data_IF_018221719836
#
_entry.id   IF_018221719836
#
_cell.length_a   1.000
_cell.length_b   1.000
_cell.length_c   1.000
_cell.angle_alpha   90.00
_cell.angle_beta   90.00
_cell.angle_gamma   90.00
#
_symmetry.space_group_name_H-M   'P 1'
#
loop_
_entity.id
_entity.type
_entity.pdbx_description
1 polymer ?
#
# COMPACT_ATOMS: atom_id res chain seq x y z
N UNK A 1 47.70 6.19 53.61
CA UNK A 1 47.00 7.18 53.55
C UNK A 1 45.89 7.25 52.40
N UNK A 2 44.51 8.01 52.52
CA UNK A 2 43.15 7.93 52.06
C UNK A 2 43.11 7.33 50.57
N UNK A 3 41.89 6.74 50.61
CA UNK A 3 40.75 5.82 49.99
C UNK A 3 40.05 7.36 48.86
N UNK A 4 39.80 6.82 48.34
CA UNK A 4 37.98 7.64 47.77
C UNK A 4 37.80 6.60 46.78
N UNK A 5 36.79 6.32 46.92
CA UNK A 5 35.50 5.42 46.05
C UNK A 5 34.61 6.19 45.72
N UNK A 6 34.58 6.44 43.90
CA UNK A 6 32.48 6.35 44.01
C UNK A 6 31.81 4.95 42.94
N UNK A 7 31.20 4.27 43.89
CA UNK A 7 30.26 3.21 44.31
C UNK A 7 29.59 4.06 42.78
N UNK A 8 29.10 2.40 41.95
CA UNK A 8 27.93 2.10 42.10
C UNK A 8 27.21 2.29 40.55
N UNK A 9 26.57 1.39 39.65
CA UNK A 9 25.17 0.65 39.98
C UNK A 9 25.10 -0.14 39.07
N UNK A 10 24.71 -1.70 39.80
CA UNK A 10 24.01 -2.75 39.11
C UNK A 10 22.64 -2.50 38.65
N UNK A 11 22.70 -3.28 37.11
CA UNK A 11 21.34 -3.38 37.07
C UNK A 11 21.73 -4.03 35.67
N UNK A 12 20.83 -6.08 36.20
CA UNK A 12 20.78 -6.94 35.25
C UNK A 12 19.42 -6.19 34.67
N UNK A 13 19.62 -6.70 33.24
CA UNK A 13 18.72 -6.80 32.31
C UNK A 13 18.95 -8.47 30.78
N UNK A 14 18.24 -9.46 31.71
CA UNK A 14 18.04 -10.61 31.04
C UNK A 14 17.12 -10.21 29.37
N UNK A 15 17.73 -11.11 28.35
CA UNK A 15 16.09 -11.24 27.36
C UNK A 15 15.85 -10.26 26.43
N UNK A 16 16.50 -10.59 24.68
CA UNK A 16 15.93 -11.16 23.98
C UNK A 16 16.57 -11.29 22.39
N UNK A 17 16.02 -11.67 21.54
CA UNK A 17 16.64 -11.26 20.41
C UNK A 17 15.79 -10.61 19.64
N UNK A 18 16.35 -9.39 19.06
CA UNK A 18 15.82 -8.17 17.97
C UNK A 18 15.71 -9.36 16.93
N UNK A 19 14.43 -9.96 17.02
CA UNK A 19 13.34 -10.49 16.10
C UNK A 19 12.98 -8.71 15.38
N UNK A 20 13.75 -8.19 14.78
CA UNK A 20 12.89 -7.15 13.82
C UNK A 20 11.97 -7.73 13.25
N UNK A 21 10.96 -7.55 13.31
CA UNK A 21 9.92 -7.95 12.42
C UNK A 21 10.10 -6.88 10.83
N UNK A 22 10.67 -6.80 10.38
CA UNK A 22 10.60 -5.90 8.62
C UNK A 22 9.48 -6.57 8.06
N UNK A 23 8.00 -6.40 8.53
CA UNK A 23 7.21 -6.29 7.70
C UNK A 23 7.36 -4.90 6.91
N UNK A 24 8.20 -4.61 6.47
CA UNK A 24 8.18 -3.65 6.12
C UNK A 24 6.96 -2.85 5.63
N UNK A 25 6.10 -1.55 5.97
CA UNK A 25 5.03 -1.62 5.86
C UNK A 25 5.31 -0.75 4.20
N UNK A 26 5.28 -1.31 3.41
CA UNK A 26 4.80 -0.87 1.82
C UNK A 26 4.09 0.64 1.79
N UNK A 27 5.20 2.03 1.50
CA UNK A 27 4.88 2.85 1.18
C UNK A 27 3.69 3.16 0.07
N UNK A 28 2.81 4.13 0.28
CA UNK A 28 2.00 4.24 -0.78
C UNK A 28 2.68 4.35 -2.31
N UNK A 29 3.92 4.92 -2.29
CA UNK A 29 4.05 4.96 -3.56
C UNK A 29 4.36 3.39 -3.79
N UNK A 30 5.19 2.31 -2.83
CA UNK A 30 5.35 1.65 -3.26
C UNK A 30 4.53 0.36 -3.58
N UNK A 31 3.17 1.18 -3.40
CA UNK A 31 1.89 -0.39 -3.68
C UNK A 31 0.76 0.83 -4.62
N UNK A 32 0.90 2.31 -5.00
CA UNK A 32 0.41 2.46 -5.68
C UNK A 32 1.46 3.13 -6.89
N UNK A 33 2.45 3.57 -6.89
CA UNK A 33 2.83 4.63 -7.96
C UNK A 33 3.58 4.02 -8.52
N UNK A 34 4.03 2.12 -8.44
CA UNK A 34 4.74 1.85 -9.58
C UNK A 34 4.02 1.84 -10.97
N UNK A 35 5.26 1.63 -12.28
CA UNK A 35 4.63 1.34 -13.42
C UNK A 35 5.77 0.10 -14.05
N UNK A 36 4.73 -0.99 -14.08
CA UNK A 36 5.17 -2.71 -14.75
C UNK A 36 5.15 -1.77 -16.43
N UNK A 37 6.73 -2.33 -17.26
CA UNK A 37 6.53 -2.55 -18.10
C UNK A 37 5.77 -2.92 -19.14
N UNK A 38 4.95 -4.11 -18.67
CA UNK A 38 3.64 -4.54 -19.62
C UNK A 38 2.44 -4.15 -19.30
N UNK A 39 2.41 -3.09 -18.60
CA UNK A 39 1.38 -1.80 -18.57
C UNK A 39 0.94 -1.39 -19.56
N UNK A 40 -0.07 -1.40 -20.07
CA UNK A 40 -0.70 -0.24 -21.48
C UNK A 40 -1.47 -0.09 -21.38
N UNK A 41 -1.48 1.20 -21.75
CA UNK A 41 -3.17 1.82 -21.89
C UNK A 41 -4.43 1.49 -22.64
N UNK A 42 -5.40 0.91 -22.02
CA UNK A 42 -6.51 -0.26 -22.39
C UNK A 42 -6.61 0.88 -23.67
N UNK A 43 -7.49 0.09 -24.66
CA UNK A 43 -8.81 0.36 -25.21
C UNK A 43 -9.99 1.05 -25.08
N UNK A 44 -10.19 0.84 -23.60
CA UNK A 44 -11.25 0.80 -23.23
C UNK A 44 -11.59 2.15 -22.47
N UNK A 45 -12.34 3.78 -22.20
CA UNK A 45 -12.60 4.24 -21.17
C UNK A 45 -13.67 4.12 -20.48
N UNK A 46 -13.54 4.34 -19.04
CA UNK A 46 -14.58 4.78 -18.09
C UNK A 46 -14.66 6.31 -17.62
N UNK A 47 -15.55 7.15 -17.70
CA UNK A 47 -15.74 8.35 -17.13
C UNK A 47 -15.47 8.33 -15.51
N UNK A 48 -14.67 9.28 -15.25
CA UNK A 48 -14.67 9.66 -13.76
C UNK A 48 -15.34 11.09 -13.79
N UNK A 49 -15.84 11.35 -12.59
CA UNK A 49 -16.36 12.69 -12.23
C UNK A 49 -15.00 13.58 -12.45
N UNK A 50 -15.10 14.90 -12.10
CA UNK A 50 -14.10 16.17 -12.27
C UNK A 50 -13.72 15.86 -11.13
N UNK A 51 -14.11 15.96 -10.10
CA UNK A 51 -13.40 16.10 -8.46
C UNK A 51 -12.40 14.98 -8.50
N UNK A 52 -13.13 13.81 -8.73
CA UNK A 52 -12.76 12.28 -8.78
C UNK A 52 -11.01 11.91 -9.62
N UNK A 53 -11.24 13.30 -11.44
CA UNK A 53 -10.32 13.24 -12.24
C UNK A 53 -9.31 14.11 -11.40
N UNK A 54 -9.46 15.00 -10.63
CA UNK A 54 -8.88 16.06 -10.28
C UNK A 54 -7.86 15.64 -9.02
N UNK A 55 -8.30 15.02 -7.85
CA UNK A 55 -7.82 13.94 -7.31
C UNK A 55 -6.83 13.40 -7.44
N UNK A 56 -7.04 12.21 -8.14
CA UNK A 56 -6.29 11.73 -8.90
C UNK A 56 -4.86 11.96 -9.71
N UNK A 57 -5.23 13.11 -10.32
CA UNK A 57 -4.32 14.02 -11.19
C UNK A 57 -3.23 14.19 -10.46
N UNK A 58 -3.76 15.19 -9.12
CA UNK A 58 -3.04 15.78 -7.75
C UNK A 58 -1.65 14.44 -7.19
N UNK A 59 -2.09 13.39 -6.93
CA UNK A 59 -1.59 12.15 -6.68
C UNK A 59 -0.23 12.16 -7.55
N UNK A 60 -0.75 11.92 -8.56
CA UNK A 60 0.49 11.67 -9.49
C UNK A 60 1.17 12.65 -9.87
N UNK A 61 0.74 13.99 -9.76
CA UNK A 61 1.56 15.09 -9.65
C UNK A 61 2.30 15.24 -8.68
N UNK A 62 1.75 15.51 -6.94
CA UNK A 62 2.57 15.37 -6.04
C UNK A 62 3.30 14.85 -5.70
N UNK A 63 3.43 13.44 -5.38
CA UNK A 63 3.67 11.77 -5.09
C UNK A 63 4.28 11.75 -6.02
N UNK A 64 3.49 10.84 -7.18
CA UNK A 64 4.14 10.26 -8.57
C UNK A 64 5.43 11.05 -9.29
N UNK A 65 5.27 12.51 -8.78
CA UNK A 65 6.63 12.91 -9.12
C UNK A 65 6.35 13.10 -11.20
N UNK A 66 4.89 12.72 -11.52
CA UNK A 66 5.16 13.01 -12.81
C UNK A 66 5.72 12.00 -13.40
N UNK A 67 6.23 11.20 -12.70
CA UNK A 67 6.40 9.78 -13.53
C UNK A 67 5.94 8.37 -13.58
N UNK A 68 4.79 8.49 -13.42
CA UNK A 68 3.40 7.82 -13.79
C UNK A 68 2.76 8.13 -14.22
N UNK A 69 1.92 7.25 -15.41
CA UNK A 69 0.65 8.00 -16.25
C UNK A 69 -0.56 7.37 -15.38
N UNK A 70 -1.47 8.62 -15.45
CA UNK A 70 -2.45 8.31 -14.72
C UNK A 70 -3.58 6.62 -14.46
N UNK A 71 -3.44 6.45 -15.85
CA UNK A 71 -3.82 5.07 -16.08
C UNK A 71 -3.11 4.21 -15.35
N UNK A 72 -1.78 4.06 -15.36
CA UNK A 72 -1.03 2.98 -14.82
C UNK A 72 -1.68 3.09 -12.80
N UNK A 73 -1.31 4.15 -12.34
CA UNK A 73 -2.29 4.43 -11.20
C UNK A 73 -3.30 4.03 -10.66
N UNK A 74 -4.48 4.26 -11.82
CA UNK A 74 -5.53 3.94 -11.57
C UNK A 74 -5.49 2.23 -11.90
N UNK A 75 -4.64 1.59 -12.95
CA UNK A 75 -4.70 -0.06 -12.91
C UNK A 75 -4.65 -0.39 -11.24
N UNK A 76 -3.57 -0.13 -10.72
CA UNK A 76 -2.77 -0.63 -9.41
C UNK A 76 -3.83 -0.21 -8.49
N UNK A 77 -4.63 0.55 -7.94
CA UNK A 77 -5.59 1.12 -7.42
C UNK A 77 -6.48 0.23 -7.58
N UNK A 78 -7.49 -0.39 -9.13
CA UNK A 78 -8.02 -1.26 -9.11
C UNK A 78 -7.72 -2.87 -8.79
N UNK A 79 -6.84 -3.21 -9.37
CA UNK A 79 -5.91 -4.11 -9.02
C UNK A 79 -5.81 -4.86 -7.53
N UNK A 80 -5.15 -3.68 -6.45
CA UNK A 80 -5.56 -3.56 -5.45
C UNK A 80 -6.93 -3.76 -4.61
N UNK A 81 -7.62 -3.34 -5.06
CA UNK A 81 -8.96 -3.67 -4.58
C UNK A 81 -9.73 -4.79 -4.97
N UNK A 82 -9.63 -5.59 -6.44
CA UNK A 82 -10.08 -6.90 -6.44
C UNK A 82 -9.02 -7.52 -5.73
N UNK A 83 -7.79 -7.61 -5.31
CA UNK A 83 -7.09 -8.58 -4.51
C UNK A 83 -7.99 -8.53 -3.02
N UNK A 84 -8.27 -7.24 -2.34
CA UNK A 84 -8.59 -6.78 -1.16
C UNK A 84 -10.16 -7.47 -0.95
N UNK A 85 -11.26 -7.55 -2.18
CA UNK A 85 -12.47 -7.66 -2.44
C UNK A 85 -12.60 -9.00 -2.87
N UNK A 86 -11.61 -9.82 -3.62
CA UNK A 86 -11.74 -10.74 -4.41
C UNK A 86 -12.85 -12.08 -3.48
N UNK A 87 -12.67 -12.56 -2.78
CA UNK A 87 -13.55 -12.95 -1.93
C UNK A 87 -15.26 -13.04 -1.64
N UNK A 88 -15.41 -11.44 -1.09
CA UNK A 88 -16.24 -10.46 -1.49
C UNK A 88 -17.06 -10.64 -2.50
N UNK A 89 -16.60 -9.90 -3.75
CA UNK A 89 -17.05 -9.98 -4.43
C UNK A 89 -17.54 -11.41 -5.22
N UNK A 90 -17.00 -12.08 -5.21
CA UNK A 90 -16.74 -13.71 -5.95
C UNK A 90 -17.93 -14.17 -5.00
N UNK A 91 -18.43 -14.29 -3.64
CA UNK A 91 -19.60 -14.80 -3.15
C UNK A 91 -20.71 -14.12 -3.26
N UNK A 92 -20.43 -12.70 -3.16
CA UNK A 92 -22.06 -11.84 -3.62
C UNK A 92 -22.50 -12.42 -5.03
N UNK A 93 -21.19 -12.09 -6.07
CA UNK A 93 -21.63 -12.39 -7.61
C UNK A 93 -22.54 -13.72 -7.35
N UNK A 94 -21.82 -14.64 -6.83
CA UNK A 94 -22.42 -16.05 -7.08
C UNK A 94 -23.75 -16.19 -6.40
N UNK A 95 -24.07 -15.28 -5.43
CA UNK A 95 -25.16 -15.39 -4.71
C UNK A 95 -26.37 -14.44 -5.49
N UNK A 96 -26.34 -13.95 -6.42
CA UNK A 96 -27.04 -12.99 -7.16
C UNK A 96 -27.31 -13.68 -8.38
N UNK A 97 -25.75 -14.28 -8.48
CA UNK A 97 -26.61 -15.27 -10.08
C UNK A 97 -27.42 -16.32 -10.20
N UNK A 98 -27.07 -16.77 -8.70
CA UNK A 98 -27.68 -18.42 -8.39
C UNK A 98 -29.70 -17.27 -8.35
N UNK A 99 -29.39 -16.38 -7.67
CA UNK A 99 -31.26 -16.17 -7.70
C UNK A 99 -31.79 -15.14 -9.23
N UNK A 100 -30.97 -15.80 -10.49
CA UNK A 100 -31.34 -15.78 -11.67
C UNK A 100 -32.88 -16.64 -11.85
N UNK A 101 -32.74 -17.91 -11.17
CA UNK A 101 -33.84 -18.94 -11.37
C UNK A 101 -33.79 -19.35 -10.27
#
# INVERSE_FOLDING_TARGET
MKKNNKNRNVVAANNSPEVMSNEAKNSYEQTFLQMDIEQKRGSKSIYLSPEHHERLTRIVQVIGDDKIPLFAYLNNILEHHFKVYENTITKEFKEKYKSLF
#
